data_IF_781955512857
#
_entry.id   IF_781955512857
#
_cell.length_a   1.000
_cell.length_b   1.000
_cell.length_c   1.000
_cell.angle_alpha   90.00
_cell.angle_beta   90.00
_cell.angle_gamma   90.00
#
_symmetry.space_group_name_H-M   'P 1'
#
loop_
_entity.id
_entity.type
_entity.pdbx_description
1 polymer ?
#
# COMPACT_ATOMS: atom_id res chain seq x y z
N UNK A 1 7.89 34.29 4.11
CA UNK A 1 7.90 32.94 4.48
C UNK A 1 6.34 32.37 4.88
N UNK A 2 5.57 32.26 3.05
CA UNK A 2 4.05 31.72 3.20
C UNK A 2 4.04 31.02 3.74
N UNK A 3 3.63 30.38 5.01
CA UNK A 3 3.29 28.88 4.68
C UNK A 3 2.21 29.15 4.03
N UNK A 4 1.66 28.41 3.16
CA UNK A 4 0.68 27.67 2.03
C UNK A 4 0.03 27.56 3.25
N UNK A 5 -1.46 28.21 3.07
CA UNK A 5 -2.36 27.87 4.17
C UNK A 5 -3.25 26.16 3.86
N UNK A 6 -3.40 25.98 2.71
CA UNK A 6 -3.32 24.31 2.53
C UNK A 6 -2.29 23.14 3.36
N UNK A 7 -0.88 23.76 3.73
CA UNK A 7 -0.15 22.66 4.27
C UNK A 7 -0.05 23.10 5.97
N UNK A 8 -0.50 24.11 6.30
CA UNK A 8 -1.12 24.15 7.59
C UNK A 8 -2.45 23.03 7.62
N UNK A 9 -3.10 23.14 6.97
CA UNK A 9 -4.56 21.94 7.33
C UNK A 9 -4.31 20.83 6.78
N UNK A 10 -3.61 20.79 5.88
CA UNK A 10 -3.27 19.01 5.53
C UNK A 10 -2.16 18.54 6.72
N UNK A 11 -1.38 19.44 7.86
CA UNK A 11 -0.54 18.99 8.71
C UNK A 11 -1.59 18.57 10.37
N UNK A 12 -2.62 19.80 10.04
CA UNK A 12 -3.71 19.05 10.95
C UNK A 12 -4.89 18.70 11.47
N UNK A 13 -4.97 18.19 9.67
CA UNK A 13 -5.69 16.69 9.99
C UNK A 13 -5.03 15.71 10.12
N UNK A 14 -3.60 15.76 10.43
CA UNK A 14 -2.79 14.18 10.48
C UNK A 14 -2.39 14.20 12.17
N UNK A 15 -3.31 15.26 12.82
CA UNK A 15 -2.52 15.17 14.36
C UNK A 15 -3.33 14.32 15.14
N UNK A 16 -4.86 13.59 14.64
CA UNK A 16 -5.68 13.03 15.80
C UNK A 16 -4.62 11.15 15.18
N UNK A 17 -4.31 11.21 14.09
CA UNK A 17 -3.83 10.00 13.83
C UNK A 17 -2.57 9.57 14.20
N UNK A 18 -1.68 10.46 14.13
CA UNK A 18 -0.68 10.77 14.75
C UNK A 18 -0.78 10.69 16.38
N UNK A 19 -1.67 10.97 16.93
CA UNK A 19 -1.44 11.18 18.70
C UNK A 19 -2.29 9.66 18.95
N UNK A 20 -2.81 8.99 17.80
CA UNK A 20 -3.36 7.79 18.65
C UNK A 20 -2.25 6.77 18.32
N UNK A 21 -1.53 6.74 17.16
CA UNK A 21 -0.34 5.99 17.04
C UNK A 21 0.72 6.23 17.92
N UNK A 22 1.03 7.62 18.18
CA UNK A 22 1.86 7.90 19.79
C UNK A 22 1.47 7.47 20.88
N UNK A 23 0.07 7.08 21.37
CA UNK A 23 -0.38 6.48 22.16
C UNK A 23 -0.50 4.93 22.79
N UNK A 24 -0.13 4.25 21.02
CA UNK A 24 -0.13 2.90 21.04
C UNK A 24 1.57 2.71 21.27
N UNK A 25 2.49 3.69 22.06
CA UNK A 25 3.70 3.49 22.75
C UNK A 25 3.54 2.90 23.83
N UNK A 26 2.22 2.91 24.61
CA UNK A 26 2.26 2.84 25.78
C UNK A 26 1.82 1.38 26.16
N UNK A 27 2.68 0.14 26.74
CA UNK A 27 2.10 -1.18 26.76
C UNK A 27 0.83 -1.30 26.79
N UNK A 28 0.33 -0.38 28.04
CA UNK A 28 -1.54 -0.79 28.35
C UNK A 28 -2.43 -0.48 27.02
N UNK A 29 -1.94 0.80 27.02
CA UNK A 29 -2.81 0.88 25.69
C UNK A 29 -2.79 0.06 24.08
N UNK A 30 -1.28 -0.07 24.12
CA UNK A 30 -1.29 -0.68 22.83
C UNK A 30 -1.65 -2.72 22.87
N UNK A 31 -2.05 -2.89 24.13
CA UNK A 31 -2.36 -4.47 24.59
C UNK A 31 -4.23 -3.79 24.58
N UNK A 32 -4.42 -2.68 24.84
CA UNK A 32 -6.07 -2.74 24.73
C UNK A 32 -6.54 -2.52 22.98
N UNK A 33 -6.12 -1.97 22.39
CA UNK A 33 -5.88 -1.84 20.65
C UNK A 33 -5.89 -3.29 20.47
N UNK A 34 -5.15 -4.09 20.64
CA UNK A 34 -4.64 -5.34 20.25
C UNK A 34 -5.75 -6.04 20.62
N UNK A 35 -6.19 -6.16 21.51
CA UNK A 35 -6.96 -7.04 22.34
C UNK A 35 -8.76 -6.52 21.63
N UNK A 36 -8.71 -5.61 21.53
CA UNK A 36 -9.93 -5.23 20.58
C UNK A 36 -9.52 -5.40 18.68
N UNK A 37 -8.89 -5.68 18.39
CA UNK A 37 -8.28 -6.27 17.10
C UNK A 37 -8.43 -7.56 17.18
N UNK A 38 -7.84 -7.98 17.95
CA UNK A 38 -8.29 -9.70 18.31
C UNK A 38 -9.97 -10.15 18.23
N UNK A 39 -10.64 -9.16 18.94
CA UNK A 39 -12.26 -9.11 19.23
C UNK A 39 -12.86 -9.71 17.50
N UNK A 40 -11.90 -8.49 16.85
CA UNK A 40 -12.91 -8.24 15.82
C UNK A 40 -12.60 -9.60 14.61
N UNK A 41 -11.00 -9.53 14.85
CA UNK A 41 -11.23 -10.66 13.57
C UNK A 41 -11.82 -12.52 14.52
N UNK A 42 -11.87 -12.51 15.78
CA UNK A 42 -13.19 -13.90 16.30
C UNK A 42 -14.76 -13.53 15.78
N UNK A 43 -15.04 -12.73 16.07
CA UNK A 43 -16.23 -12.10 15.71
C UNK A 43 -16.96 -12.29 13.86
N UNK A 44 -15.27 -11.62 13.69
CA UNK A 44 -15.84 -12.03 11.88
C UNK A 44 -15.35 -13.57 10.97
N UNK A 45 -14.15 -14.06 11.89
CA UNK A 45 -13.84 -15.63 11.52
C UNK A 45 -14.93 -16.60 10.76
N UNK A 46 -16.20 -16.27 11.24
CA UNK A 46 -17.51 -17.22 10.21
C UNK A 46 -18.20 -16.81 9.21
N UNK A 47 -17.69 -15.02 9.00
CA UNK A 47 -17.98 -14.40 8.20
C UNK A 47 -17.45 -13.88 6.89
N UNK A 48 -16.11 -15.11 6.21
CA UNK A 48 -14.75 -14.48 5.56
C UNK A 48 -15.76 -14.93 4.44
N UNK A 49 -15.38 -14.47 3.30
CA UNK A 49 -15.81 -14.67 2.11
C UNK A 49 -15.31 -15.93 1.84
N UNK A 50 -15.69 -16.66 0.89
CA UNK A 50 -15.29 -18.08 0.36
C UNK A 50 -13.82 -17.70 -0.27
N UNK A 51 -12.43 -18.31 -0.29
CA UNK A 51 -11.83 -18.32 -1.14
C UNK A 51 -12.13 -19.46 -2.76
N UNK A 52 -11.74 -18.70 -3.61
CA UNK A 52 -11.30 -20.05 -4.35
C UNK A 52 -9.87 -20.11 -4.59
N UNK A 53 -10.33 -21.86 -4.89
CA UNK A 53 -9.08 -22.73 -4.59
C UNK A 53 -7.16 -21.95 -5.44
N UNK A 54 -7.36 -21.48 -6.33
CA UNK A 54 -6.60 -20.82 -7.16
C UNK A 54 -5.70 -20.06 -6.48
N UNK A 55 -6.73 -19.10 -5.38
CA UNK A 55 -6.00 -18.24 -4.62
C UNK A 55 -5.12 -18.69 -3.88
N UNK A 56 -5.76 -19.56 -3.00
CA UNK A 56 -4.79 -20.31 -1.93
C UNK A 56 -3.36 -20.34 -1.82
N UNK A 57 -2.70 -20.70 -3.11
CA UNK A 57 -1.34 -20.16 -3.21
C UNK A 57 -0.67 -18.88 -2.85
N UNK A 58 -1.23 -17.86 -3.79
CA UNK A 58 -1.06 -16.69 -3.25
C UNK A 58 -1.30 -16.29 -2.10
N UNK A 59 -2.00 -16.64 -1.09
CA UNK A 59 -2.75 -16.09 -0.03
C UNK A 59 -1.76 -16.52 1.07
N UNK A 60 -1.38 -18.15 0.91
CA UNK A 60 -0.50 -18.82 1.96
C UNK A 60 1.34 -18.42 1.57
N UNK A 61 1.38 -17.68 0.42
CA UNK A 61 2.86 -17.09 0.35
C UNK A 61 2.96 -15.92 0.86
N UNK A 62 1.89 -15.21 0.65
CA UNK A 62 1.86 -13.58 1.53
C UNK A 62 1.81 -14.16 3.15
N UNK A 63 1.01 -14.76 3.29
CA UNK A 63 1.17 -15.22 5.01
C UNK A 63 2.81 -15.28 5.39
N UNK A 64 3.30 -16.29 4.69
CA UNK A 64 4.58 -16.46 4.82
C UNK A 64 5.35 -15.83 4.61
N UNK A 65 5.93 -15.05 3.52
CA UNK A 65 6.53 -13.51 3.17
C UNK A 65 6.64 -12.80 3.16
N UNK A 66 5.28 -12.45 3.15
CA UNK A 66 4.79 -11.03 3.10
C UNK A 66 4.55 -10.14 2.37
N UNK A 67 4.96 -10.81 0.94
CA UNK A 67 4.98 -9.92 -0.52
C UNK A 67 5.09 -11.53 -1.35
N UNK A 68 4.14 -10.97 -2.77
CA UNK A 68 3.64 -12.08 -3.43
C UNK A 68 3.86 -11.61 -5.08
N UNK A 69 4.42 -11.98 -5.77
CA UNK A 69 4.46 -11.26 -7.51
C UNK A 69 4.08 -12.20 -8.21
N UNK A 70 3.80 -12.03 -8.87
CA UNK A 70 2.34 -12.30 -9.89
C UNK A 70 2.49 -11.13 -11.17
N UNK A 71 1.55 -11.62 -12.45
CA UNK A 71 0.82 -10.95 -13.27
C UNK A 71 -0.38 -10.55 -13.58
N UNK A 72 -0.76 -9.67 -13.85
CA UNK A 72 -2.34 -9.38 -14.37
C UNK A 72 -2.75 -10.62 -15.45
N UNK A 73 -2.24 -11.13 -15.95
CA UNK A 73 -2.46 -12.84 -16.82
C UNK A 73 -2.33 -13.92 -15.80
N UNK A 74 -1.30 -13.85 -14.95
CA UNK A 74 -1.63 -15.07 -13.92
C UNK A 74 -2.92 -15.00 -13.29
N UNK A 75 -3.37 -13.57 -13.17
CA UNK A 75 -4.12 -13.64 -11.69
C UNK A 75 -5.13 -13.75 -12.08
N UNK A 76 -5.75 -13.53 -13.99
CA UNK A 76 -7.29 -13.95 -14.82
C UNK A 76 -8.24 -12.89 -14.19
N UNK A 77 -7.75 -12.01 -13.50
CA UNK A 77 -9.09 -11.00 -12.79
C UNK A 77 -9.06 -10.10 -14.37
N UNK A 78 -10.22 -10.14 -14.92
CA UNK A 78 -10.09 -9.27 -16.06
C UNK A 78 -9.75 -7.50 -15.58
N UNK A 79 -8.69 -7.24 -16.37
CA UNK A 79 -7.76 -5.86 -16.13
C UNK A 79 -8.05 -4.92 -17.21
N UNK A 80 -8.96 -5.29 -18.63
CA UNK A 80 -8.77 -4.54 -19.12
C UNK A 80 -9.31 -3.18 -19.14
N UNK A 81 -10.44 -2.49 -18.32
CA UNK A 81 -10.52 -1.47 -18.00
C UNK A 81 -9.44 -0.87 -16.92
N UNK A 82 -8.98 -1.35 -16.31
CA UNK A 82 -7.43 -0.82 -15.66
C UNK A 82 -6.91 -0.45 -16.21
N UNK A 83 -6.42 -1.51 -17.31
CA UNK A 83 -5.60 -0.88 -18.58
C UNK A 83 -5.72 0.04 -19.47
N UNK A 84 -6.71 0.49 -19.87
CA UNK A 84 -7.69 1.42 -20.67
C UNK A 84 -7.30 2.73 -20.26
N UNK A 85 -7.51 2.71 -18.56
CA UNK A 85 -7.58 3.75 -17.35
C UNK A 85 -6.44 4.52 -18.02
N UNK A 86 -5.33 3.43 -17.58
CA UNK A 86 -3.82 3.75 -17.18
C UNK A 86 -3.26 4.06 -18.49
N UNK A 87 -3.26 3.97 -19.70
CA UNK A 87 -3.14 4.21 -20.87
C UNK A 87 -3.64 5.58 -21.55
N UNK A 88 -4.77 5.90 -20.81
CA UNK A 88 -5.63 7.11 -21.27
C UNK A 88 -4.22 8.46 -20.48
N UNK A 89 -3.54 7.78 -18.53
CA UNK A 89 -3.46 8.90 -17.86
C UNK A 89 -1.51 8.89 -18.33
N UNK A 90 -1.22 7.85 -18.37
CA UNK A 90 0.29 7.85 -19.00
C UNK A 90 1.04 8.35 -19.52
N UNK A 91 0.26 8.74 -20.54
CA UNK A 91 0.93 9.72 -21.49
C UNK A 91 0.96 11.21 -20.89
N UNK A 92 -0.11 11.58 -20.11
CA UNK A 92 -0.76 13.28 -19.49
C UNK A 92 0.74 12.99 -18.22
N UNK A 93 1.10 11.74 -17.48
CA UNK A 93 1.80 11.98 -16.65
C UNK A 93 3.41 11.43 -17.22
N UNK A 94 4.28 11.22 -18.25
CA UNK A 94 4.67 11.20 -18.76
C UNK A 94 5.39 12.77 -19.27
N UNK A 95 4.31 13.16 -19.66
CA UNK A 95 4.53 14.56 -20.34
C UNK A 95 4.71 15.85 -19.43
N UNK A 96 4.06 15.49 -18.09
CA UNK A 96 4.44 16.26 -16.43
C UNK A 96 6.20 16.38 -17.06
N UNK A 97 6.31 17.88 -16.76
CA UNK A 97 7.99 17.94 -15.80
C UNK A 97 8.38 17.59 -14.78
N UNK A 98 9.68 17.04 -14.72
CA UNK A 98 10.54 16.66 -13.70
C UNK A 98 10.21 17.46 -12.61
N UNK A 99 9.85 17.08 -11.38
CA UNK A 99 9.89 18.29 -10.33
C UNK A 99 11.69 18.11 -9.69
N UNK A 100 12.10 19.36 -8.87
CA UNK A 100 13.64 19.75 -9.33
C UNK A 100 13.48 18.77 -7.77
N UNK A 101 12.84 18.77 -6.58
CA UNK A 101 12.79 18.74 -5.52
C UNK A 101 11.78 17.33 -5.12
N UNK A 102 11.24 16.63 -5.45
CA UNK A 102 9.91 15.62 -6.01
C UNK A 102 11.12 14.50 -6.13
N UNK A 103 10.55 12.92 -5.47
CA UNK A 103 11.20 11.91 -6.20
C UNK A 103 10.09 11.11 -6.87
N UNK A 104 9.20 11.85 -6.50
CA UNK A 104 7.81 11.14 -7.94
C UNK A 104 6.68 12.32 -8.21
N UNK A 105 6.09 12.12 -9.15
CA UNK A 105 4.39 12.66 -9.50
C UNK A 105 3.74 12.06 -8.98
N UNK A 106 2.53 12.34 -8.56
CA UNK A 106 1.65 11.28 -7.98
C UNK A 106 0.44 12.23 -8.30
N UNK A 107 -0.09 10.93 -8.80
CA UNK A 107 -2.32 11.36 -9.09
C UNK A 107 -2.49 10.65 -7.87
N UNK A 108 -3.40 11.24 -7.08
CA UNK A 108 -4.46 11.10 -6.24
C UNK A 108 -6.00 11.15 -6.61
N UNK A 109 -6.05 12.96 -6.46
CA UNK A 109 -7.05 13.40 -6.48
C UNK A 109 -7.76 13.36 -7.73
N UNK A 110 -6.93 13.52 -9.26
CA UNK A 110 -7.14 13.38 -10.32
C UNK A 110 -7.68 12.12 -10.95
N UNK A 111 -7.19 11.02 -10.02
CA UNK A 111 -8.19 9.54 -10.45
C UNK A 111 -9.60 9.51 -10.36
N UNK A 112 -10.10 10.51 -9.63
CA UNK A 112 -11.53 10.35 -9.23
C UNK A 112 -12.43 10.47 -10.44
N UNK A 113 -11.44 11.28 -12.07
CA UNK A 113 -11.87 11.04 -13.21
C UNK A 113 -12.21 9.63 -13.59
N UNK A 114 -11.14 8.30 -12.93
CA UNK A 114 -11.27 7.47 -13.97
C UNK A 114 -11.61 6.17 -12.59
N UNK A 115 -12.68 6.46 -12.14
CA UNK A 115 -14.03 5.46 -11.67
C UNK A 115 -13.33 4.07 -11.51
N UNK A 116 -12.92 3.54 -12.78
CA UNK A 116 -12.75 2.08 -12.95
C UNK A 116 -11.40 1.43 -12.33
N UNK A 117 -10.61 2.51 -12.50
CA UNK A 117 -9.49 2.31 -11.22
C UNK A 117 -9.77 1.56 -10.06
N UNK A 118 -10.51 2.52 -9.61
CA UNK A 118 -11.44 1.96 -8.14
C UNK A 118 -12.23 0.66 -8.39
N UNK A 119 -13.14 0.71 -9.39
CA UNK A 119 -14.12 -0.41 -9.76
C UNK A 119 -13.12 -1.91 -9.85
N UNK A 120 -11.67 -1.79 -10.63
CA UNK A 120 -11.17 -2.99 -10.35
C UNK A 120 -10.59 -3.34 -8.79
N UNK A 121 -10.11 -2.59 -7.96
CA UNK A 121 -9.37 -2.38 -6.85
C UNK A 121 -10.96 -3.28 -6.22
N UNK A 122 -12.24 -3.39 -6.30
CA UNK A 122 -13.37 -3.63 -5.66
C UNK A 122 -13.58 -5.18 -6.36
N UNK A 123 -13.30 -5.42 -7.38
CA UNK A 123 -13.77 -6.76 -7.73
C UNK A 123 -13.62 -7.63 -6.74
N UNK A 124 -14.94 -8.57 -6.58
CA UNK A 124 -14.95 -9.44 -5.55
C UNK A 124 -14.05 -10.46 -5.16
N UNK A 125 -13.29 -11.49 -5.86
CA UNK A 125 -12.25 -12.00 -6.21
C UNK A 125 -10.63 -11.19 -5.22
N UNK A 126 -10.80 -10.21 -5.98
CA UNK A 126 -9.76 -9.34 -5.09
C UNK A 126 -9.98 -8.76 -3.94
N UNK A 127 -11.65 -8.61 -3.61
CA UNK A 127 -11.56 -8.37 -2.09
C UNK A 127 -11.69 -9.55 -1.08
N UNK A 128 -12.00 -11.11 -1.84
CA UNK A 128 -12.05 -12.20 -1.69
C UNK A 128 -10.32 -12.54 -0.74
N UNK A 129 -9.26 -12.43 -1.74
CA UNK A 129 -8.06 -12.39 -1.09
C UNK A 129 -7.92 -11.47 -0.02
N UNK A 130 -8.07 -10.10 0.06
CA UNK A 130 -7.62 -9.04 0.92
C UNK A 130 -8.18 -9.10 2.01
N UNK A 131 -9.90 -9.77 2.33
CA UNK A 131 -10.41 -9.68 3.35
C UNK A 131 -9.85 -11.27 3.77
N UNK A 132 -9.29 -12.24 3.61
CA UNK A 132 -9.17 -13.98 3.55
C UNK A 132 -8.02 -13.35 4.79
N UNK A 133 -6.80 -12.42 4.04
CA UNK A 133 -5.49 -11.77 4.42
C UNK A 133 -5.61 -11.01 5.25
N UNK A 134 -7.03 -10.04 5.36
CA UNK A 134 -6.78 -8.77 6.92
C UNK A 134 -7.17 -9.96 7.66
N UNK A 135 -8.68 -10.60 7.79
CA UNK A 135 -9.64 -11.71 8.57
C UNK A 135 -10.79 -10.62 8.64
N UNK A 136 -11.03 -9.50 7.98
CA UNK A 136 -12.13 -8.86 8.48
C UNK A 136 -12.33 -8.14 7.38
N UNK A 137 -13.70 -7.15 7.19
CA UNK A 137 -13.94 -6.56 5.89
C UNK A 137 -13.14 -5.31 5.69
N UNK A 138 -12.81 -5.60 4.29
CA UNK A 138 -11.52 -4.70 4.18
C UNK A 138 -12.42 -3.34 3.53
N UNK A 139 -11.10 -2.20 3.97
CA UNK A 139 -11.66 -0.72 3.33
C UNK A 139 -10.13 -0.74 2.25
N UNK A 140 -11.02 -0.10 0.81
CA UNK A 140 -9.86 0.64 0.18
C UNK A 140 -9.56 1.96 0.38
N UNK A 141 -8.04 2.02 1.25
CA UNK A 141 -7.96 3.33 1.89
C UNK A 141 -7.21 4.36 1.05
N UNK A 142 -6.50 3.72 -0.08
CA UNK A 142 -5.78 4.56 -1.03
C UNK A 142 -6.02 3.66 -2.29
N UNK A 143 -5.93 4.49 -3.48
CA UNK A 143 -5.51 4.75 -4.88
C UNK A 143 -4.28 5.84 -5.22
N UNK A 144 -3.12 5.17 -5.93
CA UNK A 144 -2.42 6.07 -5.90
C UNK A 144 -1.51 5.48 -7.07
N UNK A 145 -1.25 6.43 -8.36
CA UNK A 145 -0.93 6.10 -9.48
C UNK A 145 0.52 7.21 -9.13
N UNK A 146 1.50 6.59 -9.87
CA UNK A 146 3.02 7.77 -9.37
C UNK A 146 3.61 7.02 -10.67
N UNK A 147 4.88 8.28 -11.00
CA UNK A 147 6.18 8.08 -11.76
C UNK A 147 7.36 8.69 -10.79
N UNK A 148 8.09 7.25 -10.64
CA UNK A 148 9.03 7.65 -9.81
C UNK A 148 9.87 8.19 -10.21
N UNK A 149 10.98 8.82 -10.40
CA UNK A 149 12.12 10.09 -11.34
C UNK A 149 13.53 8.78 -10.68
N UNK A 150 13.80 8.72 -11.83
CA UNK A 150 15.16 8.31 -11.72
C UNK A 150 16.46 9.34 -11.40
N UNK A 151 16.84 9.56 -9.96
CA UNK A 151 17.48 10.38 -9.52
C UNK A 151 18.42 9.83 -8.73
N UNK A 152 18.22 8.56 -8.42
CA UNK A 152 18.80 8.00 -7.40
C UNK A 152 18.82 8.14 -5.70
N UNK A 153 18.14 9.21 -5.84
CA UNK A 153 17.71 9.69 -4.20
C UNK A 153 17.21 8.64 -2.90
N UNK A 154 17.22 8.40 -2.56
CA UNK A 154 17.19 7.42 -0.79
C UNK A 154 16.35 8.46 -0.12
N UNK A 155 15.24 8.78 -0.59
CA UNK A 155 14.51 9.77 0.23
C UNK A 155 13.04 9.18 0.47
N UNK A 156 12.22 9.78 1.95
CA UNK A 156 10.83 8.96 1.92
C UNK A 156 10.69 7.45 2.11
N UNK A 157 9.80 6.70 1.37
CA UNK A 157 9.12 5.69 1.04
C UNK A 157 10.28 5.06 0.37
N UNK A 158 11.58 5.51 -0.59
CA UNK A 158 12.58 4.77 -0.68
C UNK A 158 13.43 4.21 -0.03
N UNK A 159 13.35 4.94 1.24
CA UNK A 159 14.15 4.00 2.12
C UNK A 159 13.36 3.49 2.84
N UNK A 160 13.88 2.36 3.61
CA UNK A 160 13.03 1.00 4.55
C UNK A 160 12.40 1.38 5.52
N UNK A 161 10.92 0.97 5.54
CA UNK A 161 9.58 1.44 6.31
C UNK A 161 9.45 -0.07 6.53
N UNK A 162 8.26 0.54 7.57
CA UNK A 162 7.26 -0.47 7.84
C UNK A 162 6.14 0.59 8.04
N UNK A 163 4.89 -0.06 7.11
CA UNK A 163 4.05 1.24 7.30
C UNK A 163 2.38 0.97 8.17
N UNK A 164 2.79 2.05 8.97
CA UNK A 164 2.20 2.41 10.60
C UNK A 164 0.10 2.27 10.24
N UNK A 165 -0.17 2.18 8.95
CA UNK A 165 -1.68 2.30 9.30
C UNK A 165 -2.72 1.62 9.30
N UNK A 166 -2.37 0.41 10.08
CA UNK A 166 -2.79 -0.69 10.92
C UNK A 166 -2.17 -2.02 11.33
N UNK A 167 -2.99 -3.20 11.98
CA UNK A 167 -1.97 -4.35 12.30
C UNK A 167 -2.35 -5.16 11.15
N UNK A 168 -2.72 -5.30 10.58
CA UNK A 168 -2.66 -5.36 8.83
C UNK A 168 -2.81 -5.39 7.59
N UNK A 169 -2.34 -5.05 6.73
CA UNK A 169 -2.78 -4.62 5.26
C UNK A 169 -2.09 -5.33 4.13
N UNK A 170 -2.84 -4.71 3.16
CA UNK A 170 -2.40 -5.73 1.77
C UNK A 170 -2.36 -4.03 1.02
N UNK A 171 -0.99 -4.11 0.15
CA UNK A 171 -0.91 -3.14 -1.10
C UNK A 171 -0.75 -4.05 -2.07
N UNK A 172 -1.24 -3.73 -3.60
CA UNK A 172 -1.72 -4.54 -4.73
C UNK A 172 -0.79 -3.26 -5.59
N UNK A 173 0.60 -3.59 -6.12
CA UNK A 173 0.92 -2.68 -6.74
C UNK A 173 1.19 -3.64 -8.21
N UNK A 174 1.02 -2.68 -9.16
CA UNK A 174 0.98 -2.86 -10.51
C UNK A 174 1.45 -2.12 -11.42
N UNK A 175 2.73 -2.87 -11.89
CA UNK A 175 3.64 -1.84 -12.69
C UNK A 175 3.15 -1.38 -14.21
N UNK A 176 3.15 -0.42 -14.93
CA UNK A 176 2.54 -0.10 -15.87
C UNK A 176 3.92 0.25 -16.98
N UNK A 177 5.22 -0.17 -16.83
CA UNK A 177 6.69 -0.49 -17.71
C UNK A 177 7.08 -1.45 -17.25
N UNK A 178 8.07 -1.82 -18.21
CA UNK A 178 8.75 -2.91 -17.70
C UNK A 178 9.87 -2.04 -16.34
N UNK A 179 10.14 -2.80 -15.65
CA UNK A 179 11.02 -2.52 -14.30
C UNK A 179 11.97 -3.55 -14.08
N UNK A 180 13.35 -2.68 -14.86
CA UNK A 180 14.46 -3.67 -14.22
C UNK A 180 14.95 -3.40 -12.95
N UNK A 181 16.24 -3.90 -12.29
CA UNK A 181 17.17 -3.67 -10.92
C UNK A 181 17.36 -1.87 -10.58
N UNK A 182 17.63 -1.45 -11.96
CA UNK A 182 18.07 0.04 -12.02
C UNK A 182 16.53 0.77 -12.42
N UNK A 183 15.60 0.18 -12.75
CA UNK A 183 14.32 0.90 -12.70
C UNK A 183 13.55 1.01 -11.33
N UNK A 184 14.40 0.71 -10.21
CA UNK A 184 13.83 0.72 -8.82
C UNK A 184 12.76 -0.06 -8.54
N UNK A 185 12.98 -1.14 -8.90
CA UNK A 185 11.85 -2.11 -7.86
C UNK A 185 11.19 -2.02 -6.54
N UNK A 186 9.91 -2.37 -6.42
CA UNK A 186 9.77 -2.91 -4.95
C UNK A 186 10.70 -3.55 -4.10
N UNK A 187 11.13 -3.17 -3.29
CA UNK A 187 12.13 -4.36 -2.71
C UNK A 187 11.93 -4.59 -1.14
N UNK A 188 12.29 -5.61 -0.73
CA UNK A 188 11.04 -6.16 0.80
C UNK A 188 12.40 -7.20 1.04
N UNK A 189 12.42 -7.15 2.58
CA UNK A 189 13.02 -8.62 3.36
C UNK A 189 11.89 -9.29 3.53
N UNK A 190 12.13 -10.41 3.87
CA UNK A 190 11.31 -11.93 4.48
C UNK A 190 10.20 -11.33 5.27
N UNK A 191 9.23 -11.41 5.77
CA UNK A 191 8.57 -11.33 7.22
C UNK A 191 9.24 -11.78 8.10
N UNK A 192 9.35 -13.00 8.11
CA UNK A 192 9.97 -13.67 9.18
C UNK A 192 11.35 -13.04 10.12
N UNK A 193 12.27 -12.39 9.18
CA UNK A 193 13.44 -11.52 9.95
C UNK A 193 12.81 -10.30 10.19
N UNK A 194 11.53 -9.46 10.60
CA UNK A 194 11.30 -8.24 10.26
C UNK A 194 10.85 -8.44 12.17
N UNK A 195 10.56 -9.34 13.03
CA UNK A 195 10.61 -8.63 14.24
C UNK A 195 11.95 -8.42 14.77
N UNK A 196 13.18 -9.56 14.33
CA UNK A 196 14.73 -9.57 14.88
C UNK A 196 14.94 -8.17 14.07
N UNK A 197 15.13 -7.65 13.17
CA UNK A 197 15.48 -6.38 12.87
C UNK A 197 15.13 -5.28 13.36
N UNK A 198 13.66 -5.46 13.89
CA UNK A 198 12.75 -4.18 14.21
C UNK A 198 13.25 -3.91 15.79
N UNK A 199 13.63 -4.87 16.62
CA UNK A 199 14.58 -5.33 17.64
C UNK A 199 15.65 -4.84 17.51
N UNK A 200 16.78 -5.07 16.47
CA UNK A 200 18.06 -4.52 16.46
C UNK A 200 18.31 -3.64 15.78
N UNK A 201 17.20 -2.73 15.50
CA UNK A 201 17.30 -1.05 14.69
C UNK A 201 16.54 -0.26 16.17
N UNK A 202 15.89 -0.67 17.04
CA UNK A 202 15.07 -0.07 18.31
C UNK A 202 14.29 0.63 17.42
N UNK A 203 13.56 -0.44 16.41
CA UNK A 203 11.74 0.48 14.91
C UNK A 203 11.13 0.40 15.85
N UNK A 204 10.43 1.74 15.81
CA UNK A 204 9.00 1.91 16.20
C UNK A 204 8.38 1.66 15.08
N UNK A 205 7.43 0.41 15.15
CA UNK A 205 6.24 0.14 14.40
C UNK A 205 5.16 1.23 14.00
N UNK A 206 4.84 2.20 15.02
CA UNK A 206 3.87 3.01 14.88
C UNK A 206 4.47 4.44 14.62
N UNK A 207 5.81 4.51 14.30
CA UNK A 207 6.46 5.96 13.92
C UNK A 207 6.59 5.74 12.44
N UNK A 208 6.19 6.84 11.76
CA UNK A 208 6.91 6.95 10.33
C UNK A 208 7.88 7.05 9.98
N UNK A 209 8.75 6.25 10.89
CA UNK A 209 10.43 6.09 10.86
C UNK A 209 10.85 5.58 9.33
N UNK A 210 12.01 5.96 9.04
CA UNK A 210 12.61 5.57 7.84
C UNK A 210 14.18 5.18 8.22
N UNK A 211 14.29 3.78 7.50
CA UNK A 211 15.93 3.39 7.92
C UNK A 211 16.71 3.38 6.47
N UNK A 212 17.88 4.23 7.44
CA UNK A 212 18.68 4.20 5.50
C UNK A 212 19.39 2.63 5.48
N UNK A 213 19.81 2.99 4.17
CA UNK A 213 20.98 1.46 3.66
C UNK A 213 21.64 1.48 4.93
N UNK A 214 22.88 1.80 4.70
CA UNK A 214 23.44 1.89 5.68
C UNK A 214 22.98 1.38 7.11
N UNK A 215 22.42 1.85 7.72
CA UNK A 215 21.61 1.27 9.04
C UNK A 215 20.71 -0.44 8.71
N UNK A 216 20.44 -0.50 7.82
CA UNK A 216 19.70 -2.03 7.14
C UNK A 216 20.55 -2.67 6.99
N UNK A 217 21.90 -2.20 6.37
CA UNK A 217 22.89 -3.18 5.63
C UNK A 217 23.62 -4.00 7.58
N UNK A 218 23.82 -3.03 8.42
CA UNK A 218 24.38 -3.14 9.77
C UNK A 218 23.80 -4.72 10.56
N UNK A 219 22.22 -4.93 10.54
CA UNK A 219 21.07 -5.68 10.57
C UNK A 219 20.89 -7.02 9.68
N UNK A 220 20.80 -6.17 8.21
CA UNK A 220 20.16 -7.06 7.53
C UNK A 220 21.35 -7.03 6.14
N UNK A 221 21.99 -8.31 5.83
CA UNK A 221 22.39 -8.26 4.80
C UNK A 221 22.09 -8.51 3.06
N UNK A 222 23.06 -7.70 2.46
CA UNK A 222 22.03 -7.11 1.09
C UNK A 222 21.74 -8.12 0.66
N UNK A 223 21.91 -9.53 0.58
CA UNK A 223 21.61 -11.01 0.05
C UNK A 223 19.68 -11.39 0.63
N UNK A 224 19.32 -10.54 1.84
CA UNK A 224 18.27 -10.99 2.17
C UNK A 224 17.46 -9.89 1.57
N UNK A 225 17.62 -8.69 0.77
CA UNK A 225 16.76 -7.81 0.43
C UNK A 225 16.52 -8.25 -1.31
N UNK A 226 15.06 -8.62 -0.87
CA UNK A 226 14.34 -9.09 -2.65
C UNK A 226 13.61 -8.24 -3.32
N UNK A 227 14.61 -8.02 -4.52
CA UNK A 227 13.87 -7.13 -5.56
C UNK A 227 12.81 -7.57 -5.99
N UNK A 228 11.56 -6.52 -6.81
CA UNK A 228 10.47 -7.77 -7.51
C UNK A 228 10.49 -6.59 -8.82
N UNK A 229 11.56 -7.08 -9.80
CA UNK A 229 11.56 -6.55 -11.09
C UNK A 229 10.28 -7.80 -11.78
N UNK A 230 9.98 -6.84 -13.09
CA UNK A 230 9.34 -7.43 -13.82
C UNK A 230 8.38 -6.67 -15.15
N UNK A 231 8.28 -7.30 -15.99
CA UNK A 231 7.51 -6.36 -17.33
C UNK A 231 6.57 -5.66 -16.91
N UNK A 232 6.11 -5.02 -17.85
CA UNK A 232 4.53 -4.35 -17.86
C UNK A 232 3.55 -5.28 -17.32
N UNK A 233 2.26 -4.94 -16.01
CA UNK A 233 1.44 -6.00 -15.64
C UNK A 233 2.23 -6.65 -14.70
N UNK A 234 2.82 -6.24 -13.90
CA UNK A 234 3.65 -7.03 -13.23
C UNK A 234 2.44 -6.71 -12.27
N UNK A 235 2.82 -8.02 -10.84
CA UNK A 235 1.70 -7.62 -10.00
C UNK A 235 2.22 -8.15 -8.47
N UNK A 236 2.11 -7.23 -8.02
CA UNK A 236 2.76 -7.22 -6.46
C UNK A 236 1.87 -6.84 -5.21
N UNK A 237 1.59 -8.42 -4.75
CA UNK A 237 0.21 -8.48 -3.47
C UNK A 237 1.86 -8.39 -2.48
N UNK A 238 1.77 -7.33 -0.88
CA UNK A 238 2.45 -7.03 -0.02
C UNK A 238 1.91 -6.77 1.16
N UNK A 239 2.32 -7.35 2.33
CA UNK A 239 1.61 -6.79 3.69
C UNK A 239 2.94 -5.96 4.09
N UNK A 240 2.69 -4.29 4.01
CA UNK A 240 3.77 -3.60 4.28
C UNK A 240 3.35 -3.24 5.73
N UNK A 241 2.98 -3.54 6.65
CA UNK A 241 2.96 -3.85 7.71
C UNK A 241 3.76 -4.46 8.56
N UNK A 242 3.40 -5.46 7.63
CA UNK A 242 4.83 -7.13 8.41
C UNK A 242 6.10 -7.51 8.12
N UNK A 243 6.60 -6.34 6.90
CA UNK A 243 7.70 -6.12 6.75
C UNK A 243 8.66 -5.03 6.21
N UNK A 244 9.88 -4.98 6.52
CA UNK A 244 10.91 -3.94 5.92
C UNK A 244 11.06 -4.02 4.43
N UNK A 245 10.15 -2.89 4.24
CA UNK A 245 10.08 -2.44 2.21
C UNK A 245 10.61 -1.19 2.31
N UNK A 246 10.63 -1.09 0.37
CA UNK A 246 10.94 0.52 -0.19
C UNK A 246 10.72 0.68 -1.32
N UNK A 247 10.37 1.71 -1.85
CA UNK A 247 10.60 1.94 -3.36
C UNK A 247 11.84 1.83 -3.65
N UNK A 248 12.62 1.19 -3.97
CA UNK A 248 14.08 1.43 -4.18
C UNK A 248 14.68 2.79 -5.07
N UNK A 249 15.81 3.38 -4.55
CA UNK A 249 15.62 4.60 -5.89
C UNK A 249 15.82 4.06 -7.49
N UNK A 250 15.14 4.16 -8.39
CA UNK A 250 15.73 4.26 -9.50
C UNK A 250 17.22 5.07 -9.98
N UNK A 251 17.62 4.60 -10.68
CA UNK A 251 19.06 5.33 -11.17
C UNK A 251 19.05 5.51 -12.95
N UNK A 252 18.18 3.92 -13.78
CA UNK A 252 18.71 3.97 -14.90
C UNK A 252 16.87 4.61 -15.78
N UNK A 253 16.08 4.01 -15.51
CA UNK A 253 14.41 4.25 -15.79
C UNK A 253 13.65 4.52 -14.90
N UNK A 254 12.76 5.48 -15.21
CA UNK A 254 11.69 6.14 -14.44
C UNK A 254 10.61 4.83 -14.13
N UNK A 255 10.25 4.59 -13.59
CA UNK A 255 9.05 3.50 -12.75
C UNK A 255 7.42 4.05 -13.01
N UNK A 256 6.26 3.73 -13.73
CA UNK A 256 5.40 4.43 -13.50
C UNK A 256 4.17 2.40 -12.80
N UNK A 257 3.95 3.49 -11.28
CA UNK A 257 2.82 2.12 -11.33
C UNK A 257 1.86 2.78 -10.36
N UNK A 258 0.54 1.75 -10.24
CA UNK A 258 -0.55 1.94 -9.62
C UNK A 258 -0.27 1.31 -7.93
N UNK A 259 -0.91 1.76 -7.11
CA UNK A 259 -0.76 1.27 -5.08
C UNK A 259 -2.60 1.41 -4.80
N UNK A 260 -2.81 0.43 -4.64
CA UNK A 260 -3.99 -0.08 -4.03
C UNK A 260 -3.99 -0.25 -2.72
N UNK A 261 -4.29 0.33 -1.90
CA UNK A 261 -4.13 0.45 -0.23
C UNK A 261 -5.53 -0.43 0.09
N UNK A 262 -5.01 -1.30 1.08
CA UNK A 262 -6.49 -2.00 1.82
C UNK A 262 -5.94 -2.00 3.34
N UNK A 263 -6.92 -1.88 4.26
CA UNK A 263 -6.70 -1.92 5.54
C UNK A 263 -8.09 -2.60 5.89
N UNK A 264 -8.20 -2.85 7.47
CA UNK A 264 -9.28 -2.80 7.79
C UNK A 264 -10.32 -1.40 8.13
N UNK A 265 -11.27 -1.93 8.09
CA UNK A 265 -12.54 -0.58 8.39
C UNK A 265 -12.17 0.21 9.41
N UNK A 266 -11.65 -0.18 10.31
CA UNK A 266 -11.13 0.76 11.81
C UNK A 266 -9.43 0.87 11.94
N UNK A 267 -8.99 1.65 10.71
CA UNK A 267 -7.56 1.00 10.89
C UNK A 267 -6.71 1.65 12.22
N UNK A 268 -5.68 1.67 12.65
CA UNK A 268 -4.73 2.27 13.68
C UNK A 268 -4.86 4.15 13.05
N UNK A 269 -4.13 4.61 11.61
CA UNK A 269 -4.34 5.66 11.65
C UNK A 269 -4.69 5.66 9.80
N UNK A 270 -4.95 6.91 9.94
CA UNK A 270 -5.55 6.70 8.31
C UNK A 270 -4.69 8.07 7.44
N UNK A 271 -4.10 7.93 6.71
CA UNK A 271 -3.50 8.84 5.98
C UNK A 271 -4.64 9.79 5.15
N UNK A 272 -4.14 11.03 4.60
CA UNK A 272 -5.85 11.80 3.94
C UNK A 272 -6.36 11.09 2.99
N UNK A 273 -7.50 10.84 2.81
CA UNK A 273 -8.55 10.63 2.01
C UNK A 273 -8.44 11.80 1.31
N UNK A 274 -8.25 11.83 0.02
CA UNK A 274 -8.66 13.09 -1.04
C UNK A 274 -9.91 13.03 -1.42
N UNK A 275 -10.73 12.29 -1.12
CA UNK A 275 -12.22 12.10 -2.37
C UNK A 275 -12.82 12.42 -1.06
N UNK A 276 -14.06 13.53 -1.89
CA UNK A 276 -15.31 13.32 -0.91
C UNK A 276 -16.04 12.32 -0.99
N UNK A 277 -16.88 12.30 0.09
CA UNK A 277 -18.40 11.40 0.32
C UNK A 277 -19.40 11.01 -0.79
N UNK A 278 -19.22 12.70 -1.48
CA UNK A 278 -20.21 12.13 -2.72
C UNK A 278 -19.26 11.67 -4.17
N UNK A 279 -18.10 12.10 -3.68
CA UNK A 279 -17.20 11.34 -5.11
C UNK A 279 -17.13 10.11 -4.70
N UNK A 280 -17.09 9.54 -3.32
CA UNK A 280 -16.81 8.21 -3.74
C UNK A 280 -18.33 7.32 -3.73
N UNK A 281 -19.63 8.11 -3.54
CA UNK A 281 -20.67 7.34 -3.38
C UNK A 281 -20.84 7.17 -5.54
N UNK A 282 -20.63 8.07 -5.99
CA UNK A 282 -20.23 8.23 -7.37
C UNK A 282 -19.47 7.17 -7.62
N UNK A 283 -18.53 6.56 -7.21
CA UNK A 283 -17.28 5.30 -7.46
C UNK A 283 -18.96 4.17 -7.40
N UNK A 284 -19.35 4.17 -5.94
CA UNK A 284 -19.80 3.28 -5.48
C UNK A 284 -20.95 3.13 -6.29
N UNK A 285 -21.52 3.30 -7.23
CA UNK A 285 -22.82 3.31 -8.08
C UNK A 285 -22.48 2.02 -9.44
N UNK A 286 -23.33 1.23 -8.97
CA UNK A 286 -23.42 0.15 -9.32
C UNK A 286 -22.71 -1.22 -8.88
N UNK A 287 -21.93 -0.92 -7.91
CA UNK A 287 -21.38 -2.09 -7.17
C UNK A 287 -22.75 -2.80 -5.98
N UNK A 288 -22.04 -4.07 -5.46
CA UNK A 288 -22.59 -4.75 -4.43
C UNK A 288 -22.12 -3.92 -3.54
N UNK A 289 -23.16 -3.89 -1.99
CA UNK A 289 -23.35 -3.43 -0.79
C UNK A 289 -22.30 -3.87 -0.57
N UNK A 290 -21.05 -4.79 -0.28
CA UNK A 290 -19.90 -5.49 0.47
C UNK A 290 -18.96 -4.15 -0.49
N UNK A 291 -19.01 -4.10 -2.10
CA UNK A 291 -17.92 -3.42 -2.81
C UNK A 291 -18.48 -1.90 -1.95
N UNK A 292 -19.49 -1.50 -1.81
CA UNK A 292 -19.58 0.00 -1.57
C UNK A 292 -19.35 -0.15 -0.37
N UNK A 293 -19.38 -0.63 0.88
CA UNK A 293 -18.87 -0.74 2.34
C UNK A 293 -16.97 -0.27 1.98
N UNK A 294 -16.37 -1.47 1.46
CA UNK A 294 -15.59 -1.15 1.23
C UNK A 294 -14.74 0.28 0.97
N UNK A 295 -15.47 1.27 0.71
CA UNK A 295 -14.82 2.92 0.36
C UNK A 295 -15.31 3.34 1.49
N UNK A 296 -16.19 3.03 2.40
CA UNK A 296 -15.94 3.22 4.02
C UNK A 296 -15.42 3.31 5.47
N UNK A 297 -15.32 3.54 6.23
CA UNK A 297 -14.71 3.18 7.51
C UNK A 297 -15.90 2.69 8.60
N UNK A 298 -15.78 1.85 9.16
CA UNK A 298 -17.16 1.64 10.85
C UNK A 298 -17.60 2.70 11.32
#
# INVERSE_FOLDING_TARGET
MILNENYLVKKLKRIPGKLKRESLRIPMLDHLYYGDYIKRLENHANSLPALEPVDLPLLNSLFKQGTVVTCLEELEISSKELIDSAEDILPKLRALPIPKLESCITYREELISYPQLFKWALKERLLDIVENYLGVPALLAAVTLQRTIADGKPVHVRQWHVDPEDYRMVKIIIYFNDVGLDGGPFEYIPRHLTSSLAEALNYNYYSSGFVSDQDMTRVAPKATWIPCPGPYGTVIFTDTRSIFHRLKPPTGSQRYSITFSYTSRRPITTFERNFSKHQLQAIASGLSQRQQDCLFFD
#
